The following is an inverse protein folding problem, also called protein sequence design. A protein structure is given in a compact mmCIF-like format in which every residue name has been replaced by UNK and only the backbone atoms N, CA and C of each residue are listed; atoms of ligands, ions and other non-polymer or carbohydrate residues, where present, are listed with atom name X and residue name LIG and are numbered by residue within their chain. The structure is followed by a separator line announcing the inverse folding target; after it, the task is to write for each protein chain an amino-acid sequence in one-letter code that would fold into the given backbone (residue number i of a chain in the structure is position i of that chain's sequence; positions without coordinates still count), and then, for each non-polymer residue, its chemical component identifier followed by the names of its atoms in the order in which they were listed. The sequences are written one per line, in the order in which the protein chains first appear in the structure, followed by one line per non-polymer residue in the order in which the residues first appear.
data_IF_196160353034
#
_entry.id   IF_196160353034
#
_cell.length_a   1.000
_cell.length_b   1.000
_cell.length_c   1.000
_cell.angle_alpha   90.00
_cell.angle_beta   90.00
_cell.angle_gamma   90.00
#
_symmetry.space_group_name_H-M   'P 1'
#
loop_
_entity.id
_entity.type
_entity.pdbx_description
1 polymer ?
#
# COMPACT_ATOMS: atom_id res chain seq x y z
N UNK A 1 -53.22 -26.24 26.45
CA UNK A 1 -52.35 -26.30 25.71
C UNK A 1 -51.61 -25.09 25.24
N UNK A 2 -52.27 -23.65 25.23
CA UNK A 2 -51.34 -22.50 25.19
C UNK A 2 -50.86 -21.86 26.57
N UNK A 3 -51.50 -22.47 27.25
CA UNK A 3 -51.11 -21.77 28.87
C UNK A 3 -49.72 -22.30 29.14
N UNK A 4 -49.26 -23.18 29.20
CA UNK A 4 -48.07 -24.12 28.94
C UNK A 4 -46.41 -24.06 27.96
N UNK A 5 -47.43 -23.70 27.10
CA UNK A 5 -46.11 -23.16 25.65
C UNK A 5 -45.89 -21.50 26.02
N UNK A 6 -47.14 -21.01 26.90
CA UNK A 6 -47.00 -19.31 27.10
C UNK A 6 -45.68 -19.39 28.10
N UNK A 7 -45.97 -20.44 29.15
CA UNK A 7 -45.08 -20.37 30.65
C UNK A 7 -43.24 -20.39 30.07
N UNK A 8 -43.32 -21.89 29.42
CA UNK A 8 -42.22 -22.47 29.01
C UNK A 8 -41.25 -21.40 28.10
N UNK A 9 -41.87 -20.80 27.02
CA UNK A 9 -41.59 -20.00 26.43
C UNK A 9 -41.11 -18.64 27.43
N UNK A 10 -42.42 -18.38 28.03
CA UNK A 10 -41.65 -17.48 29.11
C UNK A 10 -40.90 -17.47 29.88
N UNK A 11 -40.33 -18.44 30.63
CA UNK A 11 -38.81 -18.52 31.20
C UNK A 11 -37.68 -18.52 30.36
N UNK A 12 -37.83 -19.45 29.29
CA UNK A 12 -36.74 -19.26 28.37
C UNK A 12 -36.71 -17.74 27.32
N UNK A 13 -37.87 -17.29 27.42
CA UNK A 13 -37.69 -15.69 26.83
C UNK A 13 -36.84 -14.90 27.82
N UNK A 14 -36.73 -15.31 28.57
CA UNK A 14 -36.21 -14.35 29.51
C UNK A 14 -34.92 -14.71 29.93
N UNK A 15 -34.13 -15.57 29.59
CA UNK A 15 -32.73 -16.07 29.64
C UNK A 15 -32.47 -15.69 28.32
N UNK A 16 -32.83 -16.04 27.27
CA UNK A 16 -32.81 -15.64 26.17
C UNK A 16 -32.25 -13.89 25.62
N UNK A 17 -33.18 -13.32 26.41
CA UNK A 17 -32.97 -11.73 26.10
C UNK A 17 -32.05 -11.31 27.49
N UNK A 18 -32.05 -11.78 28.09
CA UNK A 18 -30.44 -11.91 29.15
C UNK A 18 -29.53 -11.87 27.94
N UNK A 19 -28.96 -13.31 27.47
CA UNK A 19 -27.87 -13.65 26.21
C UNK A 19 -28.04 -12.38 25.07
N UNK A 20 -28.92 -12.39 24.62
CA UNK A 20 -29.10 -11.11 23.60
C UNK A 20 -28.17 -9.93 24.05
N UNK A 21 -28.91 -9.54 24.92
CA UNK A 21 -29.02 -7.99 25.38
C UNK A 21 -27.00 -8.06 26.00
N UNK A 22 -26.39 -8.93 26.08
CA UNK A 22 -24.76 -9.62 26.64
C UNK A 22 -24.44 -9.63 25.24
N UNK A 23 -25.05 -10.28 24.16
CA UNK A 23 -23.86 -10.19 22.66
C UNK A 23 -24.24 -8.83 22.29
N UNK A 24 -25.40 -8.36 22.28
CA UNK A 24 -25.68 -6.87 21.75
C UNK A 24 -24.50 -5.97 22.18
N UNK A 25 -24.62 -5.85 23.80
CA UNK A 25 -23.76 -5.39 24.51
C UNK A 25 -22.08 -5.41 24.45
N UNK A 26 -21.74 -6.72 24.16
CA UNK A 26 -20.02 -6.80 23.67
C UNK A 26 -20.35 -6.21 22.12
N UNK A 27 -20.89 -6.34 21.06
CA UNK A 27 -20.95 -5.76 20.29
C UNK A 27 -20.40 -4.53 20.53
N UNK A 28 -21.10 -3.72 21.21
CA UNK A 28 -21.06 -2.56 21.30
C UNK A 28 -19.98 -1.64 21.70
N UNK A 29 -19.39 -2.88 22.87
CA UNK A 29 -17.93 -2.27 23.31
C UNK A 29 -16.99 -2.33 22.20
N UNK A 30 -17.26 -3.65 21.40
CA UNK A 30 -15.92 -3.77 20.18
C UNK A 30 -16.19 -2.83 19.09
N UNK A 31 -17.13 -2.20 18.95
CA UNK A 31 -17.68 -1.52 17.98
C UNK A 31 -17.04 0.16 18.82
N UNK A 32 -17.66 0.59 20.07
CA UNK A 32 -16.67 1.60 20.38
C UNK A 32 -15.26 1.81 20.72
N UNK A 33 -14.81 0.67 20.69
CA UNK A 33 -12.84 0.32 20.96
C UNK A 33 -12.49 0.52 19.57
N UNK A 34 -13.30 0.10 18.01
CA UNK A 34 -12.84 0.21 17.14
C UNK A 34 -13.34 1.73 16.31
N UNK A 35 -13.99 2.37 16.67
CA UNK A 35 -14.24 3.77 16.67
C UNK A 35 -14.02 4.68 17.42
N UNK A 36 -13.11 4.51 18.22
CA UNK A 36 -12.41 5.35 18.95
C UNK A 36 -10.72 5.26 18.63
N UNK A 37 -10.45 4.38 18.21
CA UNK A 37 -8.86 4.39 17.86
C UNK A 37 -8.20 5.68 17.24
N UNK A 38 -8.84 5.68 17.14
CA UNK A 38 -8.22 7.58 16.17
C UNK A 38 -9.12 8.76 16.65
N UNK A 39 -9.96 8.74 17.43
CA UNK A 39 -10.94 9.41 18.51
C UNK A 39 -9.66 10.65 19.05
N UNK A 40 -9.09 11.64 18.96
CA UNK A 40 -8.55 12.88 19.54
C UNK A 40 -9.54 13.67 20.79
N UNK A 41 -10.57 14.05 20.08
CA UNK A 41 -11.50 15.25 20.62
C UNK A 41 -12.33 14.57 21.36
N UNK A 42 -13.02 14.60 22.65
CA UNK A 42 -14.12 14.49 23.07
C UNK A 42 -14.97 14.80 22.67
N UNK A 43 -15.46 15.25 21.58
CA UNK A 43 -16.34 15.45 20.70
C UNK A 43 -16.64 13.63 19.87
N UNK A 44 -15.21 13.57 19.27
CA UNK A 44 -14.85 12.64 18.49
C UNK A 44 -15.40 11.04 19.37
N UNK A 45 -15.23 10.87 20.69
CA UNK A 45 -14.78 9.81 21.70
C UNK A 45 -16.31 10.09 22.06
N UNK A 46 -17.42 10.97 21.77
CA UNK A 46 -18.51 10.84 22.02
C UNK A 46 -19.68 10.82 21.17
N UNK A 47 -19.03 11.08 20.05
CA UNK A 47 -19.66 10.17 18.65
C UNK A 47 -19.01 9.17 18.36
N UNK A 48 -18.22 8.63 18.57
CA UNK A 48 -18.14 6.97 18.85
C UNK A 48 -19.35 5.88 19.85
N UNK A 49 -18.90 6.69 21.07
CA UNK A 49 -20.16 6.64 21.61
C UNK A 49 -21.52 6.61 21.49
N UNK A 50 -21.81 7.16 20.72
CA UNK A 50 -23.29 7.20 20.48
C UNK A 50 -23.89 6.52 19.42
N UNK A 51 -22.34 6.35 18.21
CA UNK A 51 -22.70 5.55 17.31
C UNK A 51 -22.58 3.95 17.89
N UNK A 52 -21.80 3.28 18.99
CA UNK A 52 -21.41 1.98 19.13
C UNK A 52 -22.73 1.35 20.27
N UNK A 53 -23.54 2.24 20.63
CA UNK A 53 -25.05 2.22 21.70
C UNK A 53 -25.88 2.50 21.02
N UNK A 54 -26.05 3.29 20.01
CA UNK A 54 -27.10 2.97 18.98
C UNK A 54 -27.14 1.86 18.04
N UNK A 55 -26.15 1.34 17.39
CA UNK A 55 -25.75 0.36 16.72
C UNK A 55 -26.27 -1.34 18.12
N UNK A 56 -25.62 -1.19 18.78
CA UNK A 56 -25.98 -2.00 20.37
C UNK A 56 -27.54 -1.99 20.51
N UNK A 57 -28.15 -1.16 20.12
CA UNK A 57 -29.12 -1.19 20.87
C UNK A 57 -30.11 -1.38 19.75
N UNK A 58 -30.00 -1.17 18.44
CA UNK A 58 -30.85 -1.64 16.59
C UNK A 58 -30.39 -3.38 17.00
N UNK A 59 -28.94 -3.87 17.58
CA UNK A 59 -29.25 -5.12 17.16
C UNK A 59 -29.86 -5.50 18.13
N UNK A 60 -29.95 -5.22 19.62
CA UNK A 60 -30.57 -5.90 20.53
C UNK A 60 -32.42 -6.07 20.19
N UNK A 61 -32.73 -4.52 19.63
CA UNK A 61 -34.08 -4.80 19.47
C UNK A 61 -34.71 -5.70 18.15
N UNK A 62 -33.43 -5.77 17.37
CA UNK A 62 -33.68 -6.69 16.30
C UNK A 62 -34.04 -7.91 16.51
N UNK A 63 -33.25 -8.33 17.00
CA UNK A 63 -32.69 -10.15 17.72
C UNK A 63 -34.27 -10.00 19.05
N UNK A 64 -34.31 -8.88 19.60
CA UNK A 64 -35.75 -9.27 20.59
C UNK A 64 -36.92 -9.78 19.84
N UNK A 65 -37.06 -9.02 18.73
CA UNK A 65 -38.32 -8.86 17.73
C UNK A 65 -38.66 -9.96 17.18
N UNK A 66 -37.28 -10.77 16.58
CA UNK A 66 -37.26 -12.02 15.93
C UNK A 66 -37.61 -12.86 16.80
N UNK A 67 -37.08 -13.57 17.95
CA UNK A 67 -37.31 -14.12 19.31
C UNK A 67 -38.43 -14.11 19.44
N UNK A 68 -39.38 -12.93 19.56
CA UNK A 68 -40.80 -13.07 20.16
C UNK A 68 -42.16 -13.09 19.12
N UNK A 69 -41.86 -13.03 17.34
CA UNK A 69 -42.54 -13.06 16.78
C UNK A 69 -42.45 -13.99 15.87
N UNK A 70 -41.24 -14.87 15.13
CA UNK A 70 -40.87 -15.80 15.04
C UNK A 70 -41.62 -16.88 15.58
N UNK A 71 -41.31 -17.59 16.62
CA UNK A 71 -41.71 -18.68 16.95
C UNK A 71 -43.14 -18.67 17.41
N UNK A 72 -44.35 -17.42 17.22
CA UNK A 72 -45.37 -17.34 17.49
C UNK A 72 -45.77 -17.64 16.28
N UNK A 73 -45.46 -17.67 14.78
CA UNK A 73 -46.20 -17.86 13.62
C UNK A 73 -46.70 -19.30 13.28
N UNK A 74 -48.00 -19.15 13.01
CA UNK A 74 -49.01 -20.75 13.44
C UNK A 74 -48.33 -21.58 12.23
N UNK A 75 -48.50 -20.96 10.99
CA UNK A 75 -48.11 -21.61 9.54
C UNK A 75 -47.01 -21.78 9.41
N UNK A 76 -46.75 -22.71 7.98
CA UNK A 76 -45.59 -23.02 7.76
C UNK A 76 -44.55 -21.71 7.03
N UNK A 77 -45.52 -20.93 6.39
CA UNK A 77 -45.40 -20.60 5.25
C UNK A 77 -44.52 -18.99 5.85
N UNK A 78 -45.73 -18.37 7.00
CA UNK A 78 -45.70 -17.80 7.69
C UNK A 78 -44.48 -17.56 8.44
N UNK A 79 -43.91 -18.87 8.95
CA UNK A 79 -42.33 -18.80 9.70
C UNK A 79 -41.59 -19.24 8.67
N UNK A 80 -41.77 -19.40 7.81
CA UNK A 80 -40.56 -19.48 6.41
C UNK A 80 -40.75 -17.70 6.04
N UNK A 81 -41.51 -16.95 5.86
CA UNK A 81 -41.51 -15.35 5.73
C UNK A 81 -41.06 -14.59 6.55
N UNK A 82 -41.19 -14.96 8.36
CA UNK A 82 -40.42 -14.48 9.17
C UNK A 82 -39.12 -14.82 9.37
N UNK A 83 -38.79 -16.18 8.74
CA UNK A 83 -37.13 -16.50 8.97
C UNK A 83 -36.29 -15.54 7.72
N UNK A 84 -36.96 -15.65 6.55
CA UNK A 84 -36.35 -15.40 5.05
C UNK A 84 -36.46 -13.22 5.95
N UNK A 85 -36.72 -12.47 6.71
CA UNK A 85 -37.22 -11.74 6.61
C UNK A 85 -35.90 -11.24 8.17
N UNK A 86 -35.88 -12.22 8.83
CA UNK A 86 -34.52 -12.60 10.00
C UNK A 86 -33.21 -12.17 9.51
N UNK A 87 -33.06 -13.01 8.05
CA UNK A 87 -32.16 -14.11 7.10
C UNK A 87 -31.25 -12.61 6.52
N UNK A 88 -32.57 -11.58 5.82
CA UNK A 88 -32.22 -10.21 4.77
C UNK A 88 -31.52 -9.34 6.61
N UNK A 89 -32.23 -9.43 7.23
CA UNK A 89 -32.10 -8.42 8.34
C UNK A 89 -30.61 -8.82 8.98
N UNK A 90 -30.53 -9.89 8.97
CA UNK A 90 -28.54 -10.72 9.14
C UNK A 90 -27.86 -10.17 8.17
N UNK A 91 -28.34 -10.13 7.16
CA UNK A 91 -27.19 -9.96 5.50
C UNK A 91 -26.87 -8.80 5.75
N UNK A 92 -27.88 -7.75 5.94
CA UNK A 92 -27.36 -6.58 6.47
C UNK A 92 -26.44 -6.07 7.31
N UNK A 93 -26.66 -6.38 8.68
CA UNK A 93 -26.31 -6.44 9.87
C UNK A 93 -25.02 -7.09 10.30
N UNK A 94 -24.46 -8.43 9.90
CA UNK A 94 -23.23 -9.22 10.11
C UNK A 94 -22.37 -8.83 9.48
N UNK A 95 -22.57 -7.96 8.37
CA UNK A 95 -20.70 -7.61 7.39
C UNK A 95 -20.65 -6.64 8.37
N UNK A 96 -21.17 -5.42 8.61
CA UNK A 96 -21.10 -4.34 8.94
C UNK A 96 -20.70 -4.45 11.01
N UNK A 97 -21.35 -5.19 11.10
CA UNK A 97 -21.60 -5.69 12.80
C UNK A 97 -19.94 -6.35 13.34
N UNK A 98 -19.44 -7.69 11.93
CA UNK A 98 -18.17 -7.83 12.21
C UNK A 98 -17.17 -7.27 11.60
N UNK A 99 -17.38 -6.23 10.94
CA UNK A 99 -16.18 -5.63 10.68
C UNK A 99 -15.69 -4.76 11.88
N UNK A 100 -16.85 -4.20 12.33
CA UNK A 100 -16.71 -3.07 13.45
C UNK A 100 -16.65 -3.80 14.50
N UNK A 101 -16.57 -5.28 14.71
CA UNK A 101 -15.83 -5.77 16.00
C UNK A 101 -14.77 -6.54 15.85
N UNK A 102 -14.27 -6.49 14.99
CA UNK A 102 -12.80 -7.41 14.43
C UNK A 102 -12.11 -5.81 14.65
N UNK A 103 -12.58 -4.80 14.11
CA UNK A 103 -11.63 -3.96 14.19
C UNK A 103 -11.71 -3.27 15.89
N UNK A 104 -12.60 -3.47 16.45
CA UNK A 104 -12.37 -3.26 17.98
C UNK A 104 -11.42 -3.77 18.79
N UNK A 105 -11.48 -5.80 17.86
CA UNK A 105 -10.45 -6.65 18.53
C UNK A 105 -9.10 -6.12 17.81
N UNK A 106 -8.62 -5.88 16.80
CA UNK A 106 -7.58 -6.17 16.11
C UNK A 106 -7.25 -5.09 14.86
N UNK A 107 -8.33 -4.14 15.53
CA UNK A 107 -7.82 -2.79 14.49
C UNK A 107 -6.38 -2.46 14.62
N UNK A 108 -5.88 -1.89 16.09
CA UNK A 108 -4.69 -1.53 15.93
C UNK A 108 -3.45 -2.40 15.26
N UNK A 109 -3.48 -3.65 15.86
CA UNK A 109 -2.21 -4.34 14.72
C UNK A 109 -2.73 -5.03 14.06
N UNK A 110 -3.57 -4.64 13.09
CA UNK A 110 -3.94 -4.48 11.62
C UNK A 110 -3.31 -2.92 11.07
N UNK A 111 -3.58 -2.05 11.63
CA UNK A 111 -2.94 -0.32 11.24
C UNK A 111 -1.33 -0.96 11.20
N UNK A 112 -0.88 -1.45 12.83
CA UNK A 112 0.29 -1.36 12.41
C UNK A 112 1.05 -2.43 11.48
N UNK A 113 0.13 -3.96 11.28
CA UNK A 113 0.81 -4.53 10.39
C UNK A 113 0.82 -3.38 8.47
N UNK A 114 -0.34 -2.54 8.36
CA UNK A 114 0.04 -1.53 7.16
C UNK A 114 1.08 -0.85 7.15
N UNK A 115 1.48 0.22 8.60
CA UNK A 115 2.67 0.58 8.80
C UNK A 115 4.12 -0.26 8.36
N UNK A 116 4.28 -1.38 9.12
CA UNK A 116 5.21 -1.92 8.80
C UNK A 116 4.88 -2.62 6.94
N UNK A 117 4.06 -3.02 6.48
CA UNK A 117 4.38 -3.37 5.05
C UNK A 117 4.88 -1.91 4.54
N UNK A 118 4.17 -1.00 4.68
CA UNK A 118 4.74 0.37 4.08
C UNK A 118 5.95 0.89 4.25
N UNK A 119 6.73 0.37 5.48
CA UNK A 119 7.94 0.57 5.89
C UNK A 119 8.92 -0.67 4.73
N UNK A 120 8.86 -1.52 4.98
CA UNK A 120 9.27 -2.57 3.89
C UNK A 120 9.37 -1.74 2.48
N UNK A 121 8.38 -1.60 1.58
CA UNK A 121 8.62 -0.91 0.35
C UNK A 121 9.50 0.40 0.00
N UNK A 122 9.64 0.74 1.41
CA UNK A 122 10.51 1.78 1.55
C UNK A 122 11.48 1.44 1.28
N UNK A 123 11.92 0.56 2.26
CA UNK A 123 13.14 0.25 2.53
C UNK A 123 13.50 -0.27 0.88
N UNK A 124 12.83 -1.47 0.02
CA UNK A 124 12.80 -2.11 -1.13
C UNK A 124 13.29 -0.72 -1.76
N UNK A 125 12.81 0.18 -2.09
CA UNK A 125 13.02 1.28 -3.23
C UNK A 125 14.24 1.99 -2.66
N UNK A 126 14.51 2.69 -1.32
CA UNK A 126 15.99 2.53 -1.00
C UNK A 126 17.01 1.72 -1.54
N UNK A 127 16.71 0.57 -1.54
CA UNK A 127 17.70 -0.68 -2.00
C UNK A 127 18.16 -0.44 -3.29
N UNK A 128 16.66 -0.13 -4.11
CA UNK A 128 17.12 -0.06 -5.34
C UNK A 128 17.52 1.40 -5.85
N UNK A 129 17.43 2.48 -5.29
CA UNK A 129 18.51 3.56 -5.61
C UNK A 129 19.38 3.46 -5.14
N UNK A 130 20.40 2.72 -4.11
CA UNK A 130 21.33 2.34 -3.78
C UNK A 130 22.17 1.56 -5.42
N UNK A 131 21.75 0.55 -5.37
CA UNK A 131 22.10 -0.23 -6.65
C UNK A 131 21.81 0.50 -8.43
N UNK A 132 20.97 1.54 -8.60
CA UNK A 132 20.97 2.02 -9.45
C UNK A 132 22.31 2.93 -9.35
N UNK A 133 22.62 3.98 -8.29
CA UNK A 133 23.98 4.61 -8.04
C UNK A 133 24.86 3.72 -8.67
N UNK A 134 24.87 2.30 -8.20
CA UNK A 134 25.81 1.02 -8.63
C UNK A 134 26.14 1.06 -9.80
N UNK A 135 25.06 1.32 -10.72
CA UNK A 135 24.97 1.15 -12.08
C UNK A 135 25.36 2.29 -13.18
N UNK A 136 24.82 3.30 -12.26
CA UNK A 136 25.62 4.87 -12.93
C UNK A 136 27.08 4.81 -12.54
N UNK A 137 27.89 4.57 -11.32
CA UNK A 137 28.93 4.32 -11.13
C UNK A 137 30.16 3.59 -11.86
N UNK A 138 29.36 3.00 -13.14
CA UNK A 138 30.16 2.09 -14.32
C UNK A 138 30.56 2.46 -15.27
N UNK A 139 30.01 3.90 -15.10
CA UNK A 139 30.43 4.61 -16.42
C UNK A 139 31.44 5.37 -16.58
N UNK A 140 31.95 5.88 -14.95
CA UNK A 140 32.99 6.49 -14.47
C UNK A 140 34.59 6.18 -15.37
N UNK A 141 34.68 4.93 -15.17
CA UNK A 141 36.09 4.47 -16.02
C UNK A 141 36.20 5.28 -17.02
N UNK A 142 35.28 4.80 -18.04
CA UNK A 142 35.15 5.12 -19.51
C UNK A 142 34.65 6.31 -19.57
N UNK A 143 34.20 7.33 -19.31
CA UNK A 143 34.64 9.08 -19.18
C UNK A 143 36.20 9.29 -18.84
N UNK A 144 36.57 8.66 -18.01
CA UNK A 144 38.29 8.96 -17.71
C UNK A 144 38.65 8.56 -18.83
N UNK A 145 38.84 7.62 -19.58
CA UNK A 145 39.63 7.10 -20.21
C UNK A 145 39.51 8.00 -21.81
N UNK A 146 38.52 7.81 -21.81
CA UNK A 146 38.15 8.59 -22.95
C UNK A 146 38.27 9.97 -23.07
N UNK A 147 38.32 11.00 -21.61
CA UNK A 147 38.68 12.30 -21.50
C UNK A 147 40.22 11.97 -21.94
N UNK A 148 40.94 11.25 -21.15
CA UNK A 148 42.37 11.30 -21.85
C UNK A 148 43.02 10.83 -22.90
N UNK A 149 42.03 9.92 -23.61
CA UNK A 149 42.39 9.83 -24.79
C UNK A 149 42.21 11.12 -25.65
N UNK A 150 41.19 12.34 -25.66
CA UNK A 150 40.90 12.95 -26.50
C UNK A 150 42.39 14.06 -26.14
N UNK A 151 42.71 14.02 -24.52
CA UNK A 151 44.07 15.40 -24.42
C UNK A 151 45.25 14.19 -25.11
N UNK A 152 45.27 13.03 -25.24
CA UNK A 152 46.59 12.94 -25.59
C UNK A 152 46.27 12.75 -27.39
N UNK A 153 45.14 13.28 -28.08
CA UNK A 153 44.73 13.21 -29.34
C UNK A 153 45.39 14.94 -29.37
N UNK A 154 44.62 15.48 -28.57
CA UNK A 154 45.01 17.11 -28.12
C UNK A 154 46.51 17.33 -28.38
N UNK A 155 47.36 16.87 -27.88
CA UNK A 155 48.81 16.86 -27.50
C UNK A 155 49.37 16.59 -28.67
N UNK A 156 49.13 15.54 -29.52
CA UNK A 156 49.29 14.99 -30.53
C UNK A 156 49.12 16.19 -31.90
N UNK A 157 47.80 16.73 -31.77
CA UNK A 157 47.62 17.74 -32.98
C UNK A 157 48.80 18.91 -32.42
N UNK A 158 48.77 19.22 -31.22
CA UNK A 158 50.17 20.37 -31.03
C UNK A 158 51.18 20.25 -30.96
N UNK A 159 51.91 19.11 -31.07
CA UNK A 159 53.13 18.63 -31.20
C UNK A 159 53.73 17.97 -32.43
N UNK A 160 52.65 17.72 -33.11
CA UNK A 160 52.58 16.90 -34.26
C UNK A 160 51.93 17.14 -35.68
N UNK A 161 50.82 18.18 -35.45
CA UNK A 161 49.87 18.16 -36.31
C UNK A 161 48.94 16.91 -36.92
N UNK A 162 48.64 16.26 -36.30
CA UNK A 162 48.28 14.24 -36.32
C UNK A 162 47.01 14.53 -37.39
N UNK A 163 45.82 15.81 -37.13
CA UNK A 163 44.62 15.90 -37.94
C UNK A 163 44.99 16.87 -39.04
N UNK A 164 46.10 17.86 -38.44
CA UNK A 164 45.83 19.06 -39.84
C UNK A 164 46.95 18.76 -40.73
N UNK A 165 47.85 18.18 -40.41
CA UNK A 165 48.88 17.77 -40.62
C UNK A 165 50.14 18.92 -40.56
N UNK A 166 50.28 19.76 -39.68
CA UNK A 166 51.13 21.11 -39.08
C UNK A 166 51.24 21.29 -37.57
N UNK A 167 51.94 20.96 -36.85
CA UNK A 167 51.93 21.11 -35.30
C UNK A 167 51.79 22.56 -35.17
N UNK A 168 51.10 22.86 -33.80
CA UNK A 168 50.54 24.34 -33.15
C UNK A 168 49.41 24.06 -32.90
N UNK A 169 49.13 25.55 -31.96
CA UNK A 169 47.62 25.41 -31.46
C UNK A 169 46.48 26.03 -32.29
N UNK A 170 45.48 25.41 -32.52
CA UNK A 170 44.68 25.70 -33.29
C UNK A 170 43.35 25.13 -32.78
N UNK A 171 42.37 25.27 -33.59
CA UNK A 171 40.70 25.19 -33.30
C UNK A 171 40.51 23.65 -32.98
N UNK A 172 41.36 22.58 -33.47
CA UNK A 172 41.13 21.23 -33.27
C UNK A 172 41.65 20.61 -32.01
N UNK A 173 42.98 21.12 -31.35
CA UNK A 173 43.33 20.95 -30.30
C UNK A 173 42.74 21.37 -29.45
N UNK A 174 42.40 22.65 -29.56
CA UNK A 174 41.01 23.53 -28.87
C UNK A 174 39.65 22.66 -28.37
N UNK A 175 38.99 22.32 -29.31
CA UNK A 175 37.93 21.29 -29.54
C UNK A 175 38.12 19.62 -28.67
N UNK A 176 39.24 19.33 -28.94
CA UNK A 176 39.76 17.85 -28.03
C UNK A 176 39.59 18.25 -26.71
N UNK A 177 40.49 19.13 -26.40
CA UNK A 177 40.44 19.49 -25.35
C UNK A 177 39.59 20.07 -24.55
N UNK A 178 38.51 20.98 -25.41
CA UNK A 178 37.04 21.42 -24.67
C UNK A 178 36.37 19.86 -24.52
N UNK A 179 36.50 19.30 -25.35
CA UNK A 179 35.48 17.89 -25.34
C UNK A 179 35.97 16.69 -24.05
N UNK A 180 37.10 16.84 -23.82
CA UNK A 180 37.92 16.57 -22.84
C UNK A 180 37.46 16.96 -21.43
N UNK A 181 36.93 17.83 -21.13
CA UNK A 181 36.81 19.13 -20.07
C UNK A 181 35.38 19.20 -19.78
N UNK A 182 34.25 18.87 -20.58
CA UNK A 182 33.54 18.51 -20.68
C UNK A 182 32.65 16.98 -19.98
N UNK A 183 33.88 15.95 -20.80
CA UNK A 183 33.84 14.42 -20.40
C UNK A 183 33.95 14.67 -18.46
N UNK A 184 35.09 15.30 -18.08
CA UNK A 184 35.45 15.80 -16.31
C UNK A 184 34.53 16.05 -15.87
N UNK A 185 33.72 17.29 -16.39
CA UNK A 185 32.56 17.92 -15.71
C UNK A 185 31.16 16.92 -15.41
N UNK A 186 31.15 16.24 -16.74
CA UNK A 186 30.12 14.89 -16.57
C UNK A 186 30.28 14.05 -15.68
N UNK A 187 31.64 13.41 -15.39
CA UNK A 187 31.88 12.73 -14.52
C UNK A 187 32.12 13.14 -13.31
N UNK A 188 32.85 14.23 -13.02
CA UNK A 188 32.38 14.94 -11.60
C UNK A 188 31.26 15.39 -11.25
N UNK A 189 29.87 15.73 -11.75
CA UNK A 189 28.62 15.69 -11.30
C UNK A 189 28.34 14.57 -10.98
N UNK A 190 28.09 13.49 -11.64
CA UNK A 190 28.20 12.04 -11.42
C UNK A 190 29.10 11.65 -10.08
N UNK A 191 30.17 11.73 -9.62
CA UNK A 191 30.85 11.31 -8.63
C UNK A 191 29.77 12.56 -7.39
N UNK A 192 29.35 13.46 -7.38
CA UNK A 192 29.10 14.28 -6.66
C UNK A 192 27.80 13.68 -6.24
N UNK A 193 27.10 13.78 -7.61
CA UNK A 193 25.36 13.06 -6.95
C UNK A 193 25.70 11.36 -6.31
N UNK A 194 26.54 10.45 -6.63
CA UNK A 194 26.83 9.49 -6.33
C UNK A 194 27.23 10.13 -4.71
N UNK A 195 28.20 10.44 -4.46
CA UNK A 195 28.28 10.60 -2.84
C UNK A 195 26.82 11.24 -1.74
N UNK A 196 26.11 12.29 -2.61
CA UNK A 196 24.96 12.48 -2.17
C UNK A 196 23.97 11.64 -1.92
N UNK A 197 23.90 10.90 -3.20
CA UNK A 197 22.87 9.51 -2.49
C UNK A 197 23.27 8.69 -1.76
N UNK A 198 24.59 8.25 -1.44
CA UNK A 198 25.13 7.79 -0.48
C UNK A 198 24.64 7.86 0.65
N UNK A 199 24.93 9.63 0.99
CA UNK A 199 24.55 10.06 2.16
C UNK A 199 22.94 10.27 2.49
N UNK A 200 22.36 10.51 1.00
CA UNK A 200 20.66 10.12 1.27
C UNK A 200 20.39 9.15 1.82
N UNK A 201 20.96 7.82 1.31
CA UNK A 201 20.59 6.45 1.55
C UNK A 201 20.77 6.38 2.97
N UNK A 202 22.21 6.46 3.58
CA UNK A 202 22.12 6.39 5.00
C UNK A 202 21.16 7.25 6.03
N UNK A 203 20.70 8.39 5.50
CA UNK A 203 19.91 8.56 6.43
C UNK A 203 18.24 8.40 6.21
N UNK A 204 17.88 8.00 4.82
CA UNK A 204 16.82 7.06 5.01
C UNK A 204 16.62 6.19 5.48
N UNK A 205 18.14 4.81 5.79
CA UNK A 205 17.92 4.18 6.38
C UNK A 205 17.86 4.21 8.00
N UNK A 206 18.31 5.40 8.69
CA UNK A 206 17.69 5.91 9.93
C UNK A 206 16.65 6.04 10.07
N UNK A 207 16.33 7.16 8.95
CA UNK A 207 14.40 7.14 9.12
C UNK A 207 13.91 5.79 9.18
N UNK A 208 13.98 5.12 8.60
CA UNK A 208 13.02 3.73 8.47
C UNK A 208 12.91 2.73 9.73
N UNK A 209 14.15 3.35 10.62
CA UNK A 209 14.37 2.62 12.04
C UNK A 209 13.69 3.57 12.83
N UNK A 210 13.83 4.56 12.77
CA UNK A 210 12.88 5.92 13.77
C UNK A 210 11.26 5.04 12.91
N UNK A 211 11.28 5.02 11.89
CA UNK A 211 9.93 4.94 11.94
C UNK A 211 9.03 3.13 12.12
N UNK A 212 10.23 2.03 12.41
CA UNK A 212 9.56 0.91 13.09
C UNK A 212 9.72 0.63 14.97
N UNK A 213 10.64 1.61 15.02
CA UNK A 213 10.69 2.12 16.82
C UNK A 213 9.12 3.09 17.02
N UNK A 214 8.60 3.70 16.06
CA UNK A 214 7.59 4.27 16.16
C UNK A 214 6.14 3.00 16.47
N UNK A 215 6.34 2.27 15.57
CA UNK A 215 4.96 1.45 14.91
C UNK A 215 5.09 0.59 16.30
N UNK A 216 6.03 0.21 17.03
CA UNK A 216 6.32 -0.79 18.05
C UNK A 216 5.98 0.22 19.48
N UNK A 217 6.25 1.57 19.48
CA UNK A 217 6.09 2.67 20.47
C UNK A 217 4.93 2.37 21.58
N UNK A 218 5.07 2.07 22.84
CA UNK A 218 3.66 2.41 23.50
C UNK A 218 3.57 3.83 24.29
N UNK A 219 2.80 4.05 23.03
CA UNK A 219 2.38 5.47 22.47
C UNK A 219 0.76 5.09 22.20
N UNK A 220 -0.02 6.53 22.15
CA UNK A 220 -1.40 6.46 21.81
C UNK A 220 -1.16 6.65 19.66
N UNK A 221 -2.17 5.87 19.32
CA UNK A 221 -2.43 4.90 18.35
C UNK A 221 -2.05 6.25 17.35
N UNK A 222 -2.94 7.49 17.50
CA UNK A 222 -2.84 8.96 17.03
C UNK A 222 -1.78 9.14 17.23
N UNK A 223 -1.02 9.37 17.93
CA UNK A 223 0.43 10.04 17.79
C UNK A 223 1.51 9.61 17.49
N UNK A 224 1.42 8.37 16.91
CA UNK A 224 2.20 6.94 16.32
C UNK A 224 2.24 7.51 14.75
N UNK A 225 0.80 7.38 14.58
CA UNK A 225 0.38 7.66 13.26
C UNK A 225 0.89 9.08 12.87
N UNK A 226 0.81 10.30 13.42
CA UNK A 226 1.22 11.65 13.21
C UNK A 226 2.46 11.61 13.10
N UNK A 227 3.30 11.02 13.86
CA UNK A 227 4.62 11.06 13.90
C UNK A 227 5.50 10.26 12.74
N UNK A 228 4.86 8.79 12.34
CA UNK A 228 5.11 7.90 11.02
C UNK A 228 4.83 8.71 9.76
N UNK A 229 3.82 9.57 9.59
CA UNK A 229 3.22 10.18 8.86
C UNK A 229 4.39 11.61 8.62
N UNK A 230 4.87 11.95 9.55
CA UNK A 230 5.64 13.34 9.37
C UNK A 230 7.26 12.42 8.95
N UNK A 231 7.76 11.62 9.06
CA UNK A 231 8.99 10.52 8.62
C UNK A 231 8.69 10.49 7.47
N UNK A 232 7.77 9.51 7.14
CA UNK A 232 7.30 9.27 6.21
C UNK A 232 7.92 9.95 4.64
N UNK A 233 7.08 11.72 5.06
CA UNK A 233 7.28 12.89 4.00
C UNK A 233 8.58 13.46 3.98
N UNK A 234 9.60 12.92 5.25
CA UNK A 234 11.26 13.35 5.04
C UNK A 234 11.19 12.15 3.73
N UNK A 235 11.37 10.72 4.19
CA UNK A 235 12.04 9.83 3.78
C UNK A 235 11.65 9.82 1.89
N UNK A 236 10.12 10.33 1.51
CA UNK A 236 9.72 10.86 0.42
C UNK A 236 10.52 12.22 -0.02
N UNK A 237 11.11 12.96 0.38
CA UNK A 237 12.06 13.84 -0.16
C UNK A 237 13.26 13.56 -0.04
N UNK A 238 14.22 12.51 0.47
CA UNK A 238 15.05 12.11 0.15
C UNK A 238 15.03 11.09 -0.72
N UNK A 239 14.65 10.36 -1.12
CA UNK A 239 14.30 9.18 -2.41
C UNK A 239 13.67 10.41 -3.26
N UNK A 240 13.19 10.98 -3.73
CA UNK A 240 13.09 11.90 -4.75
C UNK A 240 14.34 12.55 -4.96
N UNK A 241 15.01 13.11 -3.89
CA UNK A 241 16.26 13.76 -4.09
C UNK A 241 17.46 12.56 -4.45
N UNK A 242 17.45 11.58 -4.47
CA UNK A 242 18.47 10.13 -4.44
C UNK A 242 18.09 9.99 -6.40
N UNK A 243 17.04 10.67 -6.76
CA UNK A 243 16.80 10.11 -8.39
C UNK A 243 18.00 10.84 -9.39
N UNK A 244 17.99 9.77 -10.57
CA UNK A 244 19.00 10.03 -11.18
C UNK A 244 18.56 10.91 -12.37
N UNK A 245 17.17 11.33 -12.43
CA UNK A 245 16.74 12.08 -13.85
C UNK A 245 17.35 13.72 -13.74
N UNK A 246 18.20 14.30 -13.26
CA UNK A 246 18.96 15.22 -13.50
C UNK A 246 20.57 15.10 -14.34
N UNK A 247 20.83 13.74 -14.01
CA UNK A 247 21.79 13.23 -14.94
C UNK A 247 21.74 12.81 -16.10
N UNK A 248 20.48 12.32 -16.13
CA UNK A 248 20.05 11.72 -17.49
C UNK A 248 19.69 13.07 -18.02
N UNK A 249 19.44 14.30 -17.97
CA UNK A 249 19.11 15.55 -18.73
C UNK A 249 20.13 16.32 -18.89
N UNK A 250 21.42 16.41 -18.27
CA UNK A 250 22.56 16.73 -18.27
C UNK A 250 23.49 16.35 -18.83
N UNK A 251 23.39 14.51 -19.13
CA UNK A 251 24.11 14.39 -20.13
C UNK A 251 23.03 14.25 -21.52
N UNK A 252 22.19 13.97 -21.68
CA UNK A 252 21.41 14.43 -22.71
C UNK A 252 21.82 15.45 -23.46
N UNK A 253 21.92 16.85 -22.94
CA UNK A 253 22.49 18.27 -23.43
C UNK A 253 23.83 17.78 -23.71
N UNK A 254 24.67 17.45 -22.63
CA UNK A 254 26.13 17.06 -23.45
C UNK A 254 25.90 16.53 -25.31
N UNK A 255 25.43 15.15 -24.78
CA UNK A 255 25.21 13.93 -26.04
C UNK A 255 24.73 15.21 -27.49
N UNK A 256 23.93 16.41 -27.14
CA UNK A 256 23.25 16.73 -28.28
C UNK A 256 24.24 18.29 -28.54
N UNK A 257 25.31 18.44 -27.30
CA UNK A 257 25.88 19.93 -27.56
C UNK A 257 27.48 19.36 -28.49
N UNK A 258 27.85 18.14 -28.15
CA UNK A 258 28.94 17.76 -28.51
C UNK A 258 29.12 17.73 -30.45
N UNK A 259 28.41 17.25 -31.30
CA UNK A 259 27.91 17.34 -32.83
C UNK A 259 28.15 18.60 -33.26
N UNK A 260 27.49 19.89 -32.68
CA UNK A 260 26.86 21.23 -32.78
C UNK A 260 28.94 22.02 -32.61
N UNK A 261 29.34 21.56 -31.96
CA UNK A 261 30.71 22.55 -31.64
C UNK A 261 31.38 21.93 -32.80
N UNK A 262 31.57 20.69 -33.53
CA UNK A 262 32.19 20.52 -34.25
C UNK A 262 31.78 20.91 -35.82
N UNK A 263 30.34 20.89 -35.62
CA UNK A 263 29.90 21.53 -37.13
C UNK A 263 30.14 23.21 -37.07
N UNK A 264 30.61 24.12 -36.26
CA UNK A 264 30.32 25.62 -36.02
C UNK A 264 31.95 25.25 -36.45
N UNK A 265 33.13 24.42 -36.08
CA UNK A 265 34.07 24.83 -36.21
C UNK A 265 34.11 24.72 -37.87
N UNK A 266 33.77 23.59 -38.17
CA UNK A 266 33.59 23.19 -39.66
C UNK A 266 33.65 24.49 -40.72
N UNK A 267 32.36 25.09 -40.10
CA UNK A 267 32.20 26.34 -41.15
C UNK A 267 32.75 27.69 -41.16
N UNK A 268 33.69 27.48 -39.98
CA UNK A 268 35.28 28.49 -39.79
C UNK A 268 36.27 28.31 -40.60
N UNK A 269 36.62 27.35 -41.30
CA UNK A 269 37.79 26.52 -41.45
C UNK A 269 37.82 26.89 -42.75
N UNK A 270 36.95 27.34 -43.61
CA UNK A 270 37.36 27.70 -45.24
C UNK A 270 37.76 28.36 -46.27
N UNK A 271 39.61 28.35 -45.92
CA UNK A 271 40.75 28.75 -46.70
C UNK A 271 40.88 27.09 -47.94
N UNK A 272 41.05 27.53 -49.23
CA UNK A 272 40.98 26.87 -50.01
C UNK A 272 42.29 26.76 -50.10
N UNK A 273 43.47 27.16 -49.80
CA UNK A 273 44.40 26.29 -50.09
C UNK A 273 44.51 25.07 -49.22
N UNK A 274 44.09 25.16 -48.14
CA UNK A 274 44.28 24.01 -46.74
C UNK A 274 43.03 22.81 -46.74
N UNK A 275 42.21 23.42 -48.08
CA UNK A 275 40.52 22.62 -47.98
C UNK A 275 40.75 20.97 -47.64
N UNK A 276 42.07 20.49 -48.18
CA UNK A 276 41.88 18.64 -48.58
C UNK A 276 42.60 18.11 -46.58
N UNK A 277 43.38 18.69 -46.42
CA UNK A 277 43.79 18.77 -44.84
C UNK A 277 42.99 19.25 -43.66
N UNK A 278 42.06 20.07 -43.97
CA UNK A 278 40.98 20.82 -42.91
C UNK A 278 39.59 19.47 -43.35
N UNK A 279 39.44 18.92 -44.72
CA UNK A 279 38.87 17.72 -44.59
C UNK A 279 38.71 16.47 -43.68
N UNK A 280 40.32 16.20 -43.83
CA UNK A 280 40.79 14.93 -43.41
C UNK A 280 40.72 15.12 -41.51
N UNK A 281 40.96 16.12 -41.64
CA UNK A 281 41.05 16.80 -39.42
C UNK A 281 39.59 16.87 -39.55
N UNK A 282 39.03 17.49 -40.19
CA UNK A 282 36.93 17.65 -39.66
C UNK A 282 36.51 15.86 -39.12
N UNK A 283 37.25 15.14 -40.42
CA UNK A 283 36.48 13.77 -40.75
C UNK A 283 37.22 12.53 -39.58
N UNK A 284 38.42 12.83 -39.16
CA UNK A 284 38.57 12.30 -37.60
C UNK A 284 38.39 13.02 -36.66
N UNK A 285 37.86 14.58 -36.39
CA UNK A 285 37.33 14.74 -35.16
C UNK A 285 35.92 14.26 -35.33
N UNK A 286 34.82 14.22 -36.24
CA UNK A 286 33.99 13.39 -36.07
C UNK A 286 33.46 11.87 -35.66
N UNK A 287 34.83 11.40 -36.28
CA UNK A 287 34.89 9.56 -35.81
C UNK A 287 35.08 9.68 -34.32
N UNK A 288 36.25 10.98 -33.23
CA UNK A 288 36.01 11.40 -32.16
C UNK A 288 34.93 11.33 -31.25
N UNK A 289 33.80 12.17 -31.94
CA UNK A 289 32.88 13.18 -31.42
C UNK A 289 31.88 11.41 -31.50
N UNK A 290 31.81 11.06 -32.54
CA UNK A 290 30.79 9.85 -32.75
C UNK A 290 30.98 8.80 -31.75
N UNK A 291 32.48 8.44 -31.08
CA UNK A 291 32.50 7.57 -30.26
C UNK A 291 32.61 7.44 -28.82
N UNK A 292 32.83 9.47 -28.35
CA UNK A 292 32.25 9.75 -27.37
C UNK A 292 30.55 10.18 -27.24
N UNK A 293 30.28 10.42 -27.94
CA UNK A 293 28.56 10.43 -28.16
C UNK A 293 27.92 9.13 -27.74
N UNK A 294 28.42 7.91 -28.66
CA UNK A 294 28.43 6.30 -28.15
C UNK A 294 28.41 6.11 -26.99
N UNK A 295 29.62 6.61 -25.96
CA UNK A 295 29.66 6.20 -24.60
C UNK A 295 28.69 6.77 -23.81
N UNK A 296 28.13 8.14 -23.94
CA UNK A 296 27.25 8.91 -23.19
C UNK A 296 25.79 8.35 -23.62
N UNK A 297 26.05 8.27 -25.01
CA UNK A 297 24.36 7.79 -25.36
C UNK A 297 24.14 6.35 -24.87
N UNK A 298 24.87 5.41 -24.65
CA UNK A 298 24.68 4.12 -24.02
C UNK A 298 24.24 4.41 -21.88
N UNK A 299 25.32 5.67 -21.55
CA UNK A 299 24.85 5.91 -20.28
C UNK A 299 23.46 6.56 -19.98
N UNK A 300 23.10 7.13 -21.11
CA UNK A 300 21.27 7.77 -21.07
C UNK A 300 20.22 6.85 -20.80
N UNK A 301 21.11 6.04 -22.14
CA UNK A 301 20.04 5.02 -22.70
C UNK A 301 20.04 3.89 -21.18
N UNK A 302 20.71 3.57 -20.76
CA UNK A 302 21.18 2.98 -19.06
C UNK A 302 20.34 3.31 -18.23
N UNK A 303 20.27 5.09 -17.63
CA UNK A 303 19.51 5.40 -16.92
C UNK A 303 17.82 6.36 -17.51
N UNK A 304 17.75 5.77 -18.53
CA UNK A 304 16.11 5.98 -18.68
C UNK A 304 15.71 4.51 -18.85
N UNK A 305 16.27 3.49 -18.72
CA UNK A 305 16.14 2.23 -18.93
C UNK A 305 15.89 2.00 -16.99
N UNK A 306 16.08 2.53 -16.30
CA UNK A 306 15.87 2.30 -14.91
C UNK A 306 14.71 2.51 -14.58
N UNK A 307 13.62 1.54 -13.59
CA UNK A 307 12.75 1.38 -13.50
C UNK A 307 12.29 2.76 -12.29
N UNK A 308 11.36 3.78 -12.53
CA UNK A 308 11.57 4.77 -11.71
C UNK A 308 9.78 4.01 -10.72
N UNK A 309 10.65 3.30 -9.63
CA UNK A 309 9.86 3.20 -8.79
C UNK A 309 8.81 4.27 -7.63
N UNK A 310 7.66 3.97 -8.20
CA UNK A 310 6.17 5.15 -7.70
C UNK A 310 6.82 4.77 -6.33
N UNK A 311 7.14 6.27 -5.73
CA UNK A 311 7.17 5.87 -4.06
C UNK A 311 6.15 6.59 -3.08
N UNK A 312 5.08 5.08 -2.43
CA UNK A 312 4.19 4.65 -1.72
C UNK A 312 4.07 6.09 -1.08
N UNK A 313 2.85 6.34 -0.59
CA UNK A 313 2.14 7.81 0.17
C UNK A 313 1.56 6.46 1.60
N UNK A 314 2.17 6.85 2.60
CA UNK A 314 1.85 6.39 4.20
C UNK A 314 0.49 6.64 3.94
N UNK A 315 -0.78 6.16 3.60
CA UNK A 315 -2.35 6.48 3.50
C UNK A 315 -2.51 6.23 4.97
N UNK A 316 -3.45 6.98 5.64
CA UNK A 316 -4.18 7.04 6.76
C UNK A 316 -5.46 5.81 6.45
N UNK A 317 -5.02 4.95 7.04
CA UNK A 317 -6.53 4.27 7.72
C UNK A 317 -7.28 4.02 8.30
N UNK A 318 -8.33 3.86 8.13
CA UNK A 318 -9.20 3.64 9.76
C UNK A 318 -9.02 2.27 9.56
N UNK A 319 -9.02 1.93 11.31
CA UNK A 319 -9.53 0.37 11.58
C UNK A 319 -10.04 -0.42 11.21
N UNK A 320 -10.95 -0.17 10.96
CA UNK A 320 -11.93 -1.05 10.18
C UNK A 320 -11.77 -1.29 8.28
N UNK A 321 -10.93 -0.16 7.66
CA UNK A 321 -10.40 -0.27 6.48
C UNK A 321 -9.04 -1.28 6.73
N UNK A 322 -8.07 -1.06 7.41
CA UNK A 322 -7.08 -1.99 8.22
C UNK A 322 -7.62 -3.58 8.21
N UNK A 323 -8.66 -3.43 9.03
CA UNK A 323 -8.94 -5.19 9.05
C UNK A 323 -9.93 -5.60 7.74
N UNK A 324 -10.07 -4.63 7.14
CA UNK A 324 -10.75 -5.88 5.41
C UNK A 324 -9.51 -5.74 4.70
N UNK A 325 -8.61 -4.67 4.45
CA UNK A 325 -7.27 -4.51 3.66
C UNK A 325 -6.72 -6.30 3.76
N UNK A 326 -6.12 -6.78 5.14
CA UNK A 326 -5.29 -7.43 5.30
C UNK A 326 -6.34 -8.85 6.15
N UNK A 327 -7.07 -8.79 5.61
CA UNK A 327 -8.69 -9.98 6.22
C UNK A 327 -8.03 -11.26 6.49
N UNK A 328 -7.53 -11.42 5.13
CA UNK A 328 -6.23 -12.83 5.58
C UNK A 328 -5.45 -13.39 6.63
N UNK A 329 -4.76 -12.30 7.37
CA UNK A 329 -4.08 -11.87 8.50
C UNK A 329 -4.61 -12.27 9.27
N UNK A 330 -6.08 -11.90 9.58
CA UNK A 330 -6.69 -11.44 10.56
C UNK A 330 -8.06 -12.06 10.60
N UNK A 331 -7.89 -13.71 10.05
CA UNK A 331 -8.94 -14.31 9.71
C UNK A 331 -9.48 -15.24 11.18
N UNK A 332 -9.33 -15.22 12.00
CA UNK A 332 -9.62 -15.71 13.83
C UNK A 332 -10.20 -14.97 14.39
N UNK A 333 -9.75 -13.67 14.07
CA UNK A 333 -10.60 -12.73 14.40
C UNK A 333 -11.97 -12.28 14.14
N UNK A 334 -12.05 -12.41 12.48
CA UNK A 334 -13.34 -12.28 11.73
C UNK A 334 -14.14 -13.60 11.85
N UNK A 335 -13.49 -14.62 12.19
CA UNK A 335 -14.21 -15.46 12.59
C UNK A 335 -15.05 -15.76 13.97
N UNK A 336 -14.28 -14.69 14.85
CA UNK A 336 -14.92 -14.93 16.04
C UNK A 336 -15.79 -13.41 15.99
N UNK A 337 -15.34 -12.09 15.55
CA UNK A 337 -16.73 -11.62 15.19
C UNK A 337 -18.33 -11.74 14.34
N UNK A 338 -17.68 -12.51 13.33
CA UNK A 338 -18.77 -13.59 12.71
C UNK A 338 -19.65 -14.74 13.65
N UNK A 339 -19.31 -15.46 14.53
CA UNK A 339 -19.74 -16.61 15.32
C UNK A 339 -20.75 -15.38 16.12
N UNK A 340 -19.86 -14.20 17.01
CA UNK A 340 -20.64 -13.41 17.66
C UNK A 340 -21.83 -12.73 17.22
N UNK A 341 -21.74 -12.58 16.45
CA UNK A 341 -23.26 -12.05 15.25
C UNK A 341 -24.66 -12.95 14.51
N UNK A 342 -23.71 -14.44 14.48
CA UNK A 342 -24.40 -15.57 14.40
C UNK A 342 -24.98 -16.61 15.48
N UNK A 343 -24.48 -16.44 17.02
CA UNK A 343 -24.81 -16.77 17.67
C UNK A 343 -26.56 -16.69 18.13
N UNK A 344 -27.22 -15.45 17.76
CA UNK A 344 -28.28 -15.45 18.33
C UNK A 344 -29.40 -15.97 17.16
N UNK A 345 -28.62 -16.35 15.90
CA UNK A 345 -29.71 -17.07 14.57
C UNK A 345 -29.71 -18.93 14.88
N UNK A 346 -28.44 -18.78 15.36
CA UNK A 346 -28.37 -20.22 15.93
C UNK A 346 -29.16 -20.51 16.91
N UNK A 347 -29.14 -20.08 17.89
CA UNK A 347 -30.54 -19.89 18.96
C UNK A 347 -31.29 -19.95 18.72
N UNK A 348 -32.13 -19.12 17.77
CA UNK A 348 -33.35 -19.03 17.33
C UNK A 348 -33.75 -20.32 16.98
N UNK A 349 -32.51 -20.55 15.56
CA UNK A 349 -32.99 -21.78 14.80
C UNK A 349 -33.37 -22.94 15.57
N UNK A 350 -32.28 -23.36 16.29
CA UNK A 350 -32.63 -24.42 17.42
C UNK A 350 -33.71 -24.54 18.60
N UNK A 351 -33.95 -22.93 19.01
CA UNK A 351 -35.98 -22.67 19.35
C UNK A 351 -36.79 -23.30 18.65
N UNK A 352 -36.65 -23.26 17.38
CA UNK A 352 -38.02 -23.35 16.35
C UNK A 352 -37.78 -24.65 16.09
N UNK A 353 -36.63 -25.96 16.11
CA UNK A 353 -36.66 -26.94 15.74
C UNK A 353 -37.74 -27.80 17.50
N UNK A 354 -36.72 -27.38 18.81
CA UNK A 354 -37.20 -27.64 19.74
C UNK A 354 -38.93 -27.78 20.18
N UNK A 355 -39.13 -26.39 19.41
CA UNK A 355 -40.69 -26.09 19.28
C UNK A 355 -41.53 -27.03 18.55
N UNK A 356 -40.90 -27.46 17.41
CA UNK A 356 -41.44 -28.50 16.52
C UNK A 356 -41.55 -29.63 16.81
N UNK A 357 -40.13 -30.24 17.31
CA UNK A 357 -40.29 -31.49 17.65
C UNK A 357 -40.88 -31.77 18.75
N UNK A 358 -42.01 -30.49 20.16
CA UNK A 358 -42.49 -30.70 20.80
C UNK A 358 -43.86 -30.78 20.79
N UNK A 359 -44.13 -30.10 19.23
CA UNK A 359 -45.72 -29.88 18.60
C UNK A 359 -45.87 -31.90 17.82
N UNK A 360 -45.00 -31.83 17.62
CA UNK A 360 -45.46 -33.65 17.26
C UNK A 360 -45.28 -34.44 18.35
N UNK A 361 -44.70 -34.24 19.79
CA UNK A 361 -45.10 -34.91 20.42
C UNK A 361 -46.33 -35.42 20.63
N UNK A 362 -46.66 -34.03 21.39
CA UNK A 362 -47.76 -33.51 21.44
C UNK A 362 -49.10 -33.75 20.77
N UNK A 363 -49.13 -33.62 19.75
CA UNK A 363 -49.81 -34.57 18.46
C UNK A 363 -50.36 -36.47 18.57
N UNK A 364 -48.94 -36.70 18.57
CA UNK A 364 -48.66 -38.62 18.35
C UNK A 364 -49.17 -38.48 19.98
N UNK A 365 -49.14 -37.84 20.98
CA UNK A 365 -50.17 -38.53 22.50
C UNK A 365 -51.56 -38.08 22.49
N UNK A 366 -51.72 -37.36 21.70
CA UNK A 366 -53.23 -36.87 21.66
C UNK A 366 -53.86 -38.03 20.63
N UNK A 367 -53.34 -38.68 19.87
CA UNK A 367 -53.38 -39.58 18.87
C UNK A 367 -53.73 -40.72 19.49
N UNK A 368 -53.07 -40.95 20.53
CA UNK A 368 -53.07 -42.32 21.17
C UNK A 368 -53.92 -42.03 22.44
N UNK A 369 -54.24 -40.81 23.01
CA UNK A 369 -55.66 -41.09 23.77
C UNK A 369 -56.82 -41.08 23.35
N UNK A 370 -57.12 -40.87 22.07
CA UNK A 370 -58.15 -40.88 20.91
C UNK A 370 -58.42 -42.01 21.03
N UNK A 371 -57.41 -42.94 20.67
CA UNK A 371 -58.25 -44.42 20.56
C UNK A 371 -59.02 -45.34 21.00
N UNK A 372 -58.42 -45.17 22.63
CA UNK A 372 -59.21 -45.97 23.32
C UNK A 372 -60.86 -45.82 23.46
N UNK A 373 -61.46 -44.56 22.83
CA UNK A 373 -63.03 -44.12 23.43
C UNK A 373 -63.80 -44.45 22.09
N UNK A 374 -62.97 -45.25 20.68
CA UNK A 374 -63.67 -45.46 19.15
C UNK A 374 -64.11 -46.77 20.04
N UNK A 375 -63.52 -47.60 20.76
CA UNK A 375 -63.82 -49.10 21.25
C UNK A 375 -65.16 -49.18 22.24
N UNK A 376 -65.76 -48.11 22.86
CA UNK A 376 -66.30 -48.49 23.83
C UNK A 376 -67.75 -48.22 22.90
N UNK A 377 -68.37 -47.67 22.10
CA UNK A 377 -69.87 -47.12 21.22
C UNK A 377 -70.52 -48.47 20.33
N UNK A 378 -69.99 -50.06 20.53
CA UNK A 378 -69.79 -50.67 19.54
C UNK A 378 -70.30 -51.78 20.57
N UNK A 379 -70.79 -51.86 21.59
CA UNK A 379 -71.19 -52.37 22.81
C UNK A 379 -72.56 -52.98 22.88
#
# INVERSE_FOLDING_TARGET
MDGFIADYLGEKLTTLRRSVAVLSGSSALFTYRGASLHAESFFEKAGASVYALGSGVAIYIFWHMAFKVVPRLKTPVEKALGLAVVMLGCLMIIPLSSALNTAGIAGEDALETHAQRTIAGYEEIVGDRYDQGRLIESIIPDLKLEAARLRASAKAELEKGVYTGRPGPGAVEETLNGMALRLDGLREEIEAHLAKSKTLAQSASGELDVMRKIVTADKPLTIRTRDLGKRADSLRTMLTEMSSMGLAESSQRLLEALPREVERQAKFSANPKTAKSQEKALERLQEDVARTTEIIGKFVAKITAMPTASIPALERLSPVAAVIMYARDYISYWAGGIALDMAPLAILLFLMLALAAKSEADLKQATLTRLPQLGTRFG
#
